data_IF_509290649555
#
_entry.id   IF_509290649555
#
_cell.length_a   1.000
_cell.length_b   1.000
_cell.length_c   1.000
_cell.angle_alpha   90.00
_cell.angle_beta   90.00
_cell.angle_gamma   90.00
#
_symmetry.space_group_name_H-M   'P 1'
#
loop_
_entity.id
_entity.type
_entity.pdbx_description
1 polymer ?
#
# COMPACT_ATOMS: atom_id res chain seq x y z
N UNK A 1 14.85 -13.22 -5.17
CA UNK A 1 13.35 -11.18 -4.95
C UNK A 1 13.78 -10.93 -5.54
N UNK A 2 12.67 -10.50 -6.71
CA UNK A 2 13.05 -9.07 -7.33
C UNK A 2 12.18 -8.15 -7.11
N UNK A 3 12.29 -7.07 -6.99
CA UNK A 3 12.08 -5.69 -6.41
C UNK A 3 10.28 -5.62 -6.71
N UNK A 4 9.76 -5.73 -7.41
CA UNK A 4 8.55 -5.88 -7.98
C UNK A 4 7.40 -6.72 -7.02
N UNK A 5 8.23 -8.38 -7.01
CA UNK A 5 7.76 -9.29 -6.06
C UNK A 5 7.73 -8.83 -4.66
N UNK A 6 8.97 -7.81 -4.01
CA UNK A 6 8.44 -7.32 -2.70
C UNK A 6 7.60 -6.71 -2.45
N UNK A 7 7.72 -5.63 -3.21
CA UNK A 7 6.45 -4.71 -3.12
C UNK A 7 5.18 -5.70 -3.09
N UNK A 8 5.05 -6.09 -3.68
CA UNK A 8 3.80 -7.34 -3.53
C UNK A 8 3.67 -8.02 -2.58
N UNK A 9 4.64 -8.32 -1.81
CA UNK A 9 4.50 -9.13 -0.64
C UNK A 9 4.65 -8.02 0.13
N UNK A 10 5.03 -7.31 0.20
CA UNK A 10 4.44 -6.32 0.99
C UNK A 10 3.27 -5.14 1.09
N UNK A 11 2.59 -5.44 -0.07
CA UNK A 11 1.68 -4.52 -0.06
C UNK A 11 0.24 -5.55 0.45
N UNK A 12 0.20 -6.65 0.10
CA UNK A 12 -0.50 -7.74 0.35
C UNK A 12 -1.23 -7.63 1.93
N UNK A 13 -0.19 -7.36 3.01
CA UNK A 13 -0.37 -7.16 4.10
C UNK A 13 -1.44 -5.87 4.59
N UNK A 14 -0.81 -4.74 4.18
CA UNK A 14 -0.88 -2.86 4.29
C UNK A 14 -2.84 -3.03 3.93
N UNK A 15 -3.04 -3.95 2.11
CA UNK A 15 -4.74 -3.81 2.00
C UNK A 15 -5.44 -4.71 2.22
N UNK A 16 -5.16 -6.10 2.88
CA UNK A 16 -5.87 -6.66 3.71
C UNK A 16 -6.18 -6.36 5.37
N UNK A 17 -5.41 -5.46 5.70
CA UNK A 17 -5.26 -4.31 7.00
C UNK A 17 -6.38 -3.55 6.99
N UNK A 18 -6.35 -2.40 5.89
CA UNK A 18 -7.22 -1.42 4.76
C UNK A 18 -8.68 -2.16 5.20
N UNK A 19 -9.00 -3.18 4.13
CA UNK A 19 -9.78 -3.78 3.69
C UNK A 19 -11.12 -4.19 5.31
N UNK A 20 -9.82 -4.82 6.47
CA UNK A 20 -10.16 -5.02 8.04
C UNK A 20 -10.90 -4.03 8.24
N UNK A 21 -9.99 -2.99 8.28
CA UNK A 21 -10.64 -1.38 8.85
C UNK A 21 -11.80 -0.97 8.10
N UNK A 22 -11.69 -1.28 6.96
CA UNK A 22 -13.20 -0.47 5.76
C UNK A 22 -14.20 -1.68 6.81
N UNK A 23 -14.15 -2.60 7.39
CA UNK A 23 -15.22 -3.36 7.50
C UNK A 23 -15.62 -3.20 8.75
N UNK A 24 -14.56 -3.06 9.69
CA UNK A 24 -14.98 -2.55 11.01
C UNK A 24 -15.56 -0.89 11.48
N UNK A 25 -15.09 0.17 10.03
CA UNK A 25 -16.04 0.79 10.33
C UNK A 25 -17.15 1.41 10.26
N UNK A 26 -17.47 0.20 9.32
CA UNK A 26 -19.16 0.09 9.18
C UNK A 26 -20.08 0.57 8.74
N UNK A 27 -20.38 -0.41 7.56
CA UNK A 27 -21.44 0.37 6.29
C UNK A 27 -21.01 2.08 5.55
N UNK A 28 -20.31 2.56 6.11
CA UNK A 28 -19.73 3.61 5.55
C UNK A 28 -18.67 2.98 4.24
N UNK A 29 -19.20 2.98 3.44
CA UNK A 29 -18.23 3.05 2.02
C UNK A 29 -17.75 3.96 1.96
N UNK A 30 -16.27 3.92 2.19
CA UNK A 30 -15.16 5.21 2.07
C UNK A 30 -15.84 6.25 1.51
N UNK A 31 -16.77 7.28 1.26
CA UNK A 31 -16.62 8.09 1.00
C UNK A 31 -16.15 8.66 -0.96
N UNK A 32 -14.59 8.69 -0.21
CA UNK A 32 -13.38 8.99 -1.02
C UNK A 32 -12.66 7.67 -0.94
N UNK A 33 -11.70 7.48 -1.66
CA UNK A 33 -10.83 6.37 -1.98
C UNK A 33 -9.41 6.70 -0.70
N UNK A 34 -8.97 6.16 0.48
CA UNK A 34 -8.14 6.66 1.20
C UNK A 34 -7.02 6.94 0.97
N UNK A 35 -5.99 7.94 0.83
CA UNK A 35 -4.91 7.91 0.69
C UNK A 35 -3.76 7.38 1.46
N UNK A 36 -3.26 6.78 1.12
CA UNK A 36 -1.98 6.36 2.06
C UNK A 36 -0.54 7.09 1.35
N UNK A 37 0.11 7.29 2.88
CA UNK A 37 1.07 7.69 2.80
C UNK A 37 2.29 6.84 3.79
N UNK A 38 3.01 6.52 3.09
CA UNK A 38 4.65 5.47 3.74
C UNK A 38 5.65 6.39 3.97
N UNK A 39 5.82 6.36 5.56
CA UNK A 39 7.07 7.34 5.60
C UNK A 39 8.10 6.31 6.82
N UNK A 40 9.28 6.61 6.28
CA UNK A 40 10.54 5.76 6.82
C UNK A 40 10.73 6.44 8.30
N UNK A 41 10.68 5.96 9.50
CA UNK A 41 11.23 6.50 10.72
C UNK A 41 12.51 6.68 10.78
N UNK A 42 13.04 8.25 11.18
CA UNK A 42 14.71 8.60 10.89
C UNK A 42 15.05 7.46 11.97
N UNK A 43 15.70 6.19 11.28
CA UNK A 43 16.85 5.44 11.71
C UNK A 43 18.08 5.53 11.66
N UNK A 44 18.84 5.37 12.47
CA UNK A 44 20.45 5.34 12.36
C UNK A 44 20.98 4.38 11.08
N UNK A 45 20.14 3.64 11.20
CA UNK A 45 20.63 2.42 10.44
C UNK A 45 19.74 2.34 9.15
N UNK A 46 20.53 2.05 7.28
CA UNK A 46 19.32 1.79 6.77
C UNK A 46 18.93 0.16 6.64
N UNK A 47 17.55 0.17 6.11
CA UNK A 47 16.60 -0.34 6.71
C UNK A 47 16.74 -1.16 5.29
N UNK A 48 17.02 -2.45 5.56
CA UNK A 48 17.55 -3.97 4.64
C UNK A 48 16.54 -4.81 4.57
N UNK A 49 16.17 -5.33 3.69
CA UNK A 49 15.00 -6.47 3.26
C UNK A 49 15.65 -7.61 2.48
N UNK A 50 15.79 -8.78 3.24
CA UNK A 50 16.68 -10.29 2.19
C UNK A 50 17.78 -9.17 0.84
N UNK A 51 18.34 -8.56 1.59
CA UNK A 51 19.39 -8.00 0.71
C UNK A 51 19.05 -6.81 -0.50
N UNK A 52 17.81 -6.15 -0.10
CA UNK A 52 17.65 -4.94 -0.94
C UNK A 52 17.41 -4.26 0.25
N UNK A 53 18.01 -2.48 0.20
CA UNK A 53 17.84 -1.65 0.14
C UNK A 53 16.40 -1.00 0.44
N UNK A 54 15.52 -0.61 1.54
CA UNK A 54 14.57 0.16 1.32
C UNK A 54 14.85 1.59 1.36
N UNK A 55 14.79 2.34 -0.01
CA UNK A 55 15.08 3.58 -0.32
C UNK A 55 14.00 4.67 -0.22
N UNK A 56 13.69 5.52 -0.61
CA UNK A 56 12.83 6.45 -0.84
C UNK A 56 11.99 6.02 -2.17
N UNK A 57 12.66 5.73 -2.61
CA UNK A 57 11.97 5.68 -4.22
C UNK A 57 11.71 4.01 -4.67
N UNK A 58 12.02 3.01 -3.26
CA UNK A 58 11.37 2.25 -3.16
C UNK A 58 10.23 2.20 -2.10
N UNK A 59 9.53 3.36 -1.44
CA UNK A 59 8.44 3.44 -0.55
C UNK A 59 7.83 3.65 -1.84
N UNK A 60 8.18 5.18 -2.61
CA UNK A 60 7.15 5.58 -3.51
C UNK A 60 6.69 4.68 -4.43
N UNK A 61 7.30 3.40 -4.97
CA UNK A 61 6.81 2.79 -5.38
C UNK A 61 5.40 1.94 -5.15
N UNK A 62 5.92 1.16 -3.79
CA UNK A 62 5.08 0.84 -2.69
C UNK A 62 3.91 1.55 -2.58
N UNK A 63 4.06 3.05 -2.59
CA UNK A 63 3.06 3.59 -1.93
C UNK A 63 1.93 3.96 -3.44
N UNK A 64 2.42 3.80 -4.71
CA UNK A 64 1.92 3.98 -5.92
C UNK A 64 0.98 2.67 -6.30
N UNK A 65 1.58 1.44 -5.51
CA UNK A 65 1.05 0.26 -5.64
C UNK A 65 -0.08 -0.09 -4.88
N UNK A 66 0.24 0.51 -3.74
CA UNK A 66 -1.30 0.39 -2.57
C UNK A 66 -2.31 1.38 -2.96
N UNK A 67 -1.91 2.16 -3.32
CA UNK A 67 -2.92 3.36 -3.94
C UNK A 67 -3.48 2.95 -5.14
N UNK A 68 -3.04 2.01 -6.55
CA UNK A 68 -3.49 1.37 -7.31
C UNK A 68 -4.41 0.96 -7.22
N UNK A 69 -4.14 -0.21 -6.04
CA UNK A 69 -4.91 -1.71 -5.64
C UNK A 69 -6.32 -0.49 -4.98
N UNK A 70 -5.96 0.29 -4.23
CA UNK A 70 -7.42 0.17 -3.57
C UNK A 70 -8.35 1.49 -4.57
N UNK A 71 -7.56 1.65 -4.91
CA UNK A 71 -8.50 2.36 -6.53
C UNK A 71 -9.20 1.40 -7.34
N UNK A 72 -8.43 0.44 -7.87
CA UNK A 72 -9.11 -0.65 -8.21
C UNK A 72 -10.32 -1.19 -7.88
N UNK A 73 -10.30 -1.08 -6.11
CA UNK A 73 -11.19 -1.77 -5.73
C UNK A 73 -12.33 -0.73 -5.01
N UNK A 74 -12.22 0.53 -5.09
CA UNK A 74 -13.26 1.69 -4.62
C UNK A 74 -13.80 2.18 -6.04
N UNK A 75 -13.02 1.96 -7.03
CA UNK A 75 -13.70 2.57 -8.51
C UNK A 75 -14.85 1.48 -8.68
N UNK A 76 -15.91 1.58 -8.67
CA UNK A 76 -17.00 1.05 -9.67
C UNK A 76 -16.18 1.05 -10.78
N UNK A 77 -16.58 -0.16 -11.73
CA UNK A 77 -16.40 -0.39 -12.55
C UNK A 77 -16.96 -0.17 -13.64
N UNK A 78 -16.55 1.79 -13.92
CA UNK A 78 -17.41 2.29 -14.96
C UNK A 78 -17.71 1.81 -16.47
N UNK A 79 -18.43 0.39 -16.27
CA UNK A 79 -19.39 0.13 -17.30
C UNK A 79 -19.68 1.07 -17.75
N UNK A 80 -18.76 2.20 -19.47
CA UNK A 80 -19.50 3.22 -19.93
C UNK A 80 -19.69 2.09 -20.93
#
# INVERSE_FOLDING_TARGET
>A
MNEDEMIKELAQPIIEKLKEVESEIGDREFAEIPQIRLVRQPMAEPMVVDGFEITDEFLEKLEEYVQDELEMMHKPSILH
#
